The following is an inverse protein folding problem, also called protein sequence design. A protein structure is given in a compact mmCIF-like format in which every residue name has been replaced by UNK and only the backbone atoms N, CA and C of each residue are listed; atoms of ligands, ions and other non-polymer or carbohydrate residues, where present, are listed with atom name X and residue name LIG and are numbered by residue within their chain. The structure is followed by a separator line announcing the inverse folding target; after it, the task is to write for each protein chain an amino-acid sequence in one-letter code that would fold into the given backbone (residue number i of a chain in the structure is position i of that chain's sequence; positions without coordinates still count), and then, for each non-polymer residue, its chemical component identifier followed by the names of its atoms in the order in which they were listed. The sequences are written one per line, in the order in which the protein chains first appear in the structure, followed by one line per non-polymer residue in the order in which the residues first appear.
data_IF_366375238373
#
_entry.id   IF_366375238373
#
_cell.length_a   1.000
_cell.length_b   1.000
_cell.length_c   1.000
_cell.angle_alpha   90.00
_cell.angle_beta   90.00
_cell.angle_gamma   90.00
#
_symmetry.space_group_name_H-M   'P 1'
#
loop_
_entity.id
_entity.type
_entity.pdbx_description
1 polymer ?
#
# COMPACT_ATOMS: atom_id res chain seq x y z
N UNK A 1 6.09 30.35 -38.41
CA UNK A 1 7.31 30.96 -37.65
C UNK A 1 6.83 30.29 -35.72
N UNK A 2 7.63 29.60 -35.67
CA UNK A 2 7.26 28.78 -34.43
C UNK A 2 8.83 28.90 -34.13
N UNK A 3 9.61 29.14 -32.89
CA UNK A 3 10.41 29.17 -31.97
C UNK A 3 10.26 29.23 -30.53
N UNK A 4 9.67 28.59 -29.75
CA UNK A 4 9.73 29.10 -28.41
C UNK A 4 9.88 27.56 -27.47
N UNK A 5 10.45 26.33 -28.23
CA UNK A 5 10.58 25.20 -27.36
C UNK A 5 12.05 25.04 -26.38
N UNK A 6 13.02 25.95 -26.66
CA UNK A 6 14.71 25.83 -26.50
C UNK A 6 15.03 26.75 -25.35
N UNK A 7 14.16 27.16 -24.38
CA UNK A 7 14.65 27.38 -23.18
C UNK A 7 14.65 26.64 -21.80
N UNK A 8 14.21 25.57 -21.32
CA UNK A 8 14.18 24.53 -20.89
C UNK A 8 15.07 23.98 -20.59
N UNK A 9 16.14 23.67 -21.12
CA UNK A 9 17.91 23.17 -21.13
C UNK A 9 18.99 23.84 -20.76
N UNK A 10 18.82 24.71 -20.51
CA UNK A 10 20.59 26.03 -20.76
C UNK A 10 20.54 26.43 -19.02
N UNK A 11 19.97 25.56 -18.15
CA UNK A 11 20.58 26.11 -16.76
C UNK A 11 20.43 24.74 -15.97
N UNK A 12 21.87 24.35 -15.44
CA UNK A 12 22.44 24.11 -14.25
C UNK A 12 23.40 22.95 -14.68
N UNK A 13 24.88 23.58 -14.84
CA UNK A 13 25.98 22.94 -14.50
C UNK A 13 27.11 24.42 -13.59
N UNK A 14 27.03 24.05 -12.60
CA UNK A 14 27.46 24.78 -11.88
C UNK A 14 28.59 23.92 -11.07
N UNK A 15 29.66 24.09 -11.81
CA UNK A 15 31.50 22.91 -11.32
C UNK A 15 31.18 24.02 -9.76
N UNK A 16 31.55 23.13 -8.61
CA UNK A 16 32.25 23.52 -7.29
C UNK A 16 33.31 23.41 -7.21
N UNK A 17 34.43 24.53 -7.52
CA UNK A 17 35.61 24.25 -6.55
C UNK A 17 35.89 24.10 -5.79
N UNK A 18 36.42 23.01 -5.01
CA UNK A 18 36.79 23.08 -3.64
C UNK A 18 38.33 22.86 -3.57
N UNK A 19 38.80 23.74 -3.13
CA UNK A 19 40.36 23.75 -2.61
C UNK A 19 40.50 23.66 -1.03
N UNK A 20 40.78 22.54 -0.71
CA UNK A 20 41.11 22.48 0.72
C UNK A 20 40.64 22.31 1.89
N UNK A 21 39.48 21.08 2.13
CA UNK A 21 39.13 20.60 3.32
C UNK A 21 39.24 19.24 3.33
N UNK A 22 39.79 18.59 4.45
CA UNK A 22 40.03 17.38 5.20
C UNK A 22 38.32 16.82 5.00
N UNK A 23 38.35 15.68 4.57
CA UNK A 23 37.02 15.17 4.44
C UNK A 23 36.95 14.26 5.78
N UNK A 24 35.57 14.08 6.27
CA UNK A 24 35.09 13.58 7.26
C UNK A 24 34.17 13.98 7.13
N UNK A 25 33.33 12.93 6.23
CA UNK A 25 31.94 12.60 6.22
C UNK A 25 31.43 12.05 6.93
N UNK A 26 30.55 13.04 7.84
CA UNK A 26 29.70 12.35 8.95
C UNK A 26 28.27 12.21 8.16
N UNK A 27 27.77 10.98 8.26
CA UNK A 27 26.74 10.52 7.70
C UNK A 27 25.91 11.23 7.66
N UNK A 28 24.35 12.43 7.23
CA UNK A 28 23.45 13.28 7.59
C UNK A 28 22.32 12.41 8.14
N UNK A 29 22.59 10.88 8.95
CA UNK A 29 21.30 10.10 9.13
C UNK A 29 20.62 10.69 10.70
N UNK A 30 21.67 11.55 11.32
CA UNK A 30 20.93 12.01 12.42
C UNK A 30 19.85 12.85 12.08
N UNK A 31 18.67 12.69 12.09
CA UNK A 31 17.01 13.44 12.00
C UNK A 31 16.53 13.29 11.13
N UNK A 32 16.18 12.30 10.24
CA UNK A 32 15.55 11.72 9.23
C UNK A 32 14.71 10.56 10.42
N UNK A 33 13.13 10.65 10.44
CA UNK A 33 12.60 9.79 11.13
C UNK A 33 13.03 8.70 9.86
N UNK A 34 13.05 7.56 10.29
CA UNK A 34 13.65 6.28 9.48
C UNK A 34 12.06 6.04 9.57
N UNK A 35 11.90 5.87 8.11
CA UNK A 35 10.57 5.50 7.65
C UNK A 35 10.73 3.98 8.09
N UNK A 36 9.94 3.64 8.89
CA UNK A 36 10.03 2.35 9.91
C UNK A 36 9.78 1.33 8.28
N UNK A 37 10.70 0.61 8.07
CA UNK A 37 10.19 -0.34 7.43
C UNK A 37 9.91 -1.35 8.13
N UNK A 38 8.21 -1.56 8.14
CA UNK A 38 7.56 -1.85 8.48
C UNK A 38 7.70 -3.52 7.77
N UNK A 39 8.60 -5.17 8.00
CA UNK A 39 7.78 -5.70 8.13
C UNK A 39 6.19 -5.80 9.31
N UNK A 40 5.58 -5.88 8.83
CA UNK A 40 3.92 -5.56 9.61
C UNK A 40 3.98 -6.51 10.13
N UNK A 41 4.56 -7.50 10.40
CA UNK A 41 4.51 -8.67 11.80
C UNK A 41 4.18 -7.81 12.98
N UNK A 42 2.55 -7.79 13.18
CA UNK A 42 1.93 -7.41 14.15
C UNK A 42 0.61 -6.62 14.39
N UNK A 43 -0.33 -6.65 14.72
CA UNK A 43 -1.86 -6.28 14.75
C UNK A 43 -1.94 -4.77 14.32
N UNK A 44 -1.99 -4.60 13.01
CA UNK A 44 -1.96 -3.31 12.46
C UNK A 44 -1.00 -2.46 11.86
N UNK A 45 -1.52 -1.31 11.40
CA UNK A 45 -0.42 0.12 10.73
C UNK A 45 -1.00 0.19 9.59
N UNK A 46 -0.51 1.90 9.32
CA UNK A 46 -0.83 2.28 8.24
C UNK A 46 0.26 1.77 7.28
N UNK A 47 0.54 1.16 5.80
CA UNK A 47 1.04 0.69 4.88
C UNK A 47 1.00 2.04 3.58
N UNK A 48 2.05 2.68 3.82
CA UNK A 48 1.92 3.61 2.83
C UNK A 48 2.71 3.45 1.51
N UNK A 49 3.23 2.57 0.87
CA UNK A 49 3.95 2.41 -0.04
C UNK A 49 3.54 1.58 -1.21
N UNK A 50 3.83 2.16 -2.75
CA UNK A 50 3.50 1.87 -3.99
C UNK A 50 3.15 0.23 -4.31
N UNK A 51 3.82 -0.72 -3.37
CA UNK A 51 4.23 -2.63 -3.22
C UNK A 51 4.35 -2.32 -1.75
N UNK A 52 3.69 -3.72 -0.69
CA UNK A 52 3.95 -3.86 0.24
C UNK A 52 3.76 -5.21 0.72
N UNK A 53 3.74 -5.56 2.25
CA UNK A 53 4.11 -7.06 2.26
C UNK A 53 5.28 -7.71 2.20
N UNK A 54 5.49 -8.91 3.08
CA UNK A 54 4.16 -9.83 3.61
C UNK A 54 3.63 -9.14 4.76
N UNK A 55 2.66 -8.93 4.87
CA UNK A 55 1.80 -8.64 6.19
C UNK A 55 1.13 -9.65 6.47
N UNK A 56 1.08 -9.95 7.67
CA UNK A 56 0.23 -10.85 8.45
C UNK A 56 -0.65 -10.85 9.73
N UNK A 57 -1.22 -11.69 9.95
CA UNK A 57 -2.18 -12.04 11.50
C UNK A 57 -1.11 -12.01 12.49
N UNK A 58 -1.31 -11.59 13.78
CA UNK A 58 -0.45 -11.66 14.78
C UNK A 58 0.30 -13.47 14.40
N UNK A 59 1.34 -13.56 15.20
CA UNK A 59 1.95 -15.12 15.45
C UNK A 59 2.08 -15.76 13.95
N UNK A 60 1.21 -15.20 13.23
CA UNK A 60 2.02 -16.25 11.75
C UNK A 60 3.23 -16.58 11.32
N UNK A 61 4.07 -18.38 10.79
CA UNK A 61 2.85 -19.15 10.62
C UNK A 61 2.05 -19.90 11.81
N UNK A 62 2.11 -19.59 12.96
CA UNK A 62 1.09 -20.33 14.37
C UNK A 62 0.17 -19.46 14.49
N UNK A 63 -0.95 -20.03 15.24
CA UNK A 63 -2.30 -19.23 15.41
C UNK A 63 -1.79 -18.11 16.00
N UNK A 64 -2.68 -17.42 15.25
CA UNK A 64 -3.27 -15.63 16.26
C UNK A 64 -3.78 -16.11 17.27
N UNK A 65 -4.13 -14.59 18.05
CA UNK A 65 -4.52 -15.18 19.40
C UNK A 65 -6.18 -14.52 19.51
N UNK A 66 -6.53 -14.69 20.83
CA UNK A 66 -8.04 -14.38 20.58
C UNK A 66 -8.69 -12.81 21.16
N UNK A 67 -9.74 -12.72 21.03
CA UNK A 67 -9.97 -11.33 21.32
C UNK A 67 -9.43 -10.26 20.46
N UNK A 68 -8.66 -10.65 19.33
CA UNK A 68 -7.73 -9.11 18.63
C UNK A 68 -8.81 -8.47 17.93
N UNK A 69 -8.13 -7.28 17.51
CA UNK A 69 -8.95 -6.29 16.52
C UNK A 69 -7.64 -5.64 16.69
N UNK A 70 -7.21 -6.32 14.68
CA UNK A 70 -6.11 -5.68 14.53
C UNK A 70 -6.60 -4.56 12.81
N UNK A 71 -5.95 -3.88 12.59
CA UNK A 71 -6.31 -2.31 12.22
C UNK A 71 -5.42 -2.16 10.94
N UNK A 72 -5.06 -2.61 9.58
CA UNK A 72 -4.42 -2.04 8.57
C UNK A 72 -5.05 -0.64 7.95
N UNK A 73 -4.24 -0.11 7.17
CA UNK A 73 -4.65 1.44 6.65
C UNK A 73 -3.26 1.45 5.37
N UNK A 74 -4.21 1.11 4.37
CA UNK A 74 -3.37 0.95 3.26
C UNK A 74 -3.44 2.29 2.11
N UNK A 75 -2.41 3.32 2.35
CA UNK A 75 -2.70 4.63 1.20
C UNK A 75 -1.28 4.20 0.03
N UNK A 76 -1.94 4.41 -1.31
CA UNK A 76 -1.27 4.71 -2.32
C UNK A 76 -1.16 5.93 -2.89
N UNK A 77 -0.04 6.16 -3.78
CA UNK A 77 -0.41 7.03 -4.44
C UNK A 77 -1.70 7.78 -5.26
N UNK A 78 -1.86 8.73 -5.43
CA UNK A 78 -3.36 9.64 -5.85
C UNK A 78 -3.35 8.94 -7.52
N UNK A 79 -4.59 8.64 -7.86
CA UNK A 79 -4.55 8.38 -9.36
C UNK A 79 -3.98 6.87 -9.53
N UNK A 80 -3.84 5.90 -8.48
CA UNK A 80 -4.23 4.56 -8.59
C UNK A 80 -5.08 3.85 -7.13
N UNK A 81 -5.14 2.75 -7.68
CA UNK A 81 -5.44 1.47 -6.52
C UNK A 81 -5.33 0.79 -6.16
N UNK A 82 -5.65 0.11 -5.31
CA UNK A 82 -4.91 -1.11 -4.57
C UNK A 82 -5.61 -2.29 -4.95
N UNK A 83 -4.45 -3.24 -5.35
CA UNK A 83 -4.02 -4.50 -5.94
C UNK A 83 -4.04 -5.70 -4.37
N UNK A 84 -4.61 -6.10 -3.24
CA UNK A 84 -4.51 -6.72 -2.52
C UNK A 84 -4.59 -8.27 -2.61
N UNK A 85 -3.56 -9.39 -2.48
CA UNK A 85 -3.64 -10.68 -2.63
C UNK A 85 -3.01 -11.37 -1.39
N UNK A 86 -3.46 -12.38 -1.26
CA UNK A 86 -3.47 -13.67 -0.67
C UNK A 86 -2.34 -14.39 -0.62
N UNK A 87 -1.65 -14.93 0.34
CA UNK A 87 -0.55 -16.27 -0.11
C UNK A 87 -1.65 -17.40 0.59
N UNK A 88 -2.06 -16.96 2.03
CA UNK A 88 -2.86 -17.77 2.65
C UNK A 88 -4.33 -17.37 3.64
N UNK A 89 -5.01 -17.98 3.43
CA UNK A 89 -5.90 -17.17 4.53
C UNK A 89 -6.92 -18.79 5.17
N UNK A 90 -7.02 -18.75 6.28
CA UNK A 90 -7.33 -19.67 7.38
C UNK A 90 -7.85 -18.91 8.64
N UNK A 91 -9.09 -18.74 9.22
CA UNK A 91 -9.77 -18.37 10.17
C UNK A 91 -10.76 -19.54 11.07
N UNK A 92 -11.43 -19.04 12.20
CA UNK A 92 -12.77 -19.92 12.70
C UNK A 92 -13.81 -19.29 11.93
N UNK A 93 -14.57 -19.68 10.77
CA UNK A 93 -15.32 -19.73 9.97
C UNK A 93 -16.56 -18.96 10.56
N UNK A 94 -16.64 -19.38 11.90
CA UNK A 94 -18.31 -18.91 12.73
C UNK A 94 -18.09 -17.19 12.86
N UNK A 95 -16.92 -16.97 13.34
CA UNK A 95 -16.78 -16.21 14.42
C UNK A 95 -15.80 -14.99 14.47
N UNK A 96 -14.63 -15.28 13.54
CA UNK A 96 -13.41 -14.87 13.18
C UNK A 96 -13.37 -14.18 12.27
N UNK A 97 -13.07 -12.74 11.72
CA UNK A 97 -13.67 -12.35 10.24
C UNK A 97 -12.85 -11.02 10.01
N UNK A 98 -12.13 -10.70 8.93
CA UNK A 98 -11.37 -10.11 8.23
C UNK A 98 -12.19 -9.41 7.37
N UNK A 99 -12.44 -8.27 7.47
CA UNK A 99 -13.26 -7.43 6.99
C UNK A 99 -12.22 -6.30 6.04
N UNK A 100 -12.64 -6.31 4.54
CA UNK A 100 -12.22 -5.10 3.55
C UNK A 100 -13.03 -4.40 2.96
N UNK A 101 -12.45 -2.98 3.63
CA UNK A 101 -13.52 -1.55 3.36
C UNK A 101 -12.33 -0.95 2.34
N UNK A 102 -13.71 -0.22 1.05
CA UNK A 102 -13.15 0.39 0.01
C UNK A 102 -12.92 1.76 0.07
N UNK A 103 -11.67 2.82 1.39
CA UNK A 103 -11.63 3.92 1.96
C UNK A 103 -10.43 3.21 3.15
N UNK A 104 -10.69 4.60 3.53
CA UNK A 104 -9.54 5.15 4.63
C UNK A 104 -9.80 4.39 6.16
N UNK A 105 -11.34 3.96 6.07
CA UNK A 105 -11.97 3.66 7.12
C UNK A 105 -12.74 2.73 7.47
N UNK A 106 -13.66 2.22 8.75
CA UNK A 106 -14.34 1.22 8.76
C UNK A 106 -16.10 1.81 8.17
N UNK A 107 -16.10 3.02 8.06
CA UNK A 107 -17.02 3.65 7.49
C UNK A 107 -17.25 3.43 6.35
N UNK A 108 -16.29 3.08 5.34
CA UNK A 108 -16.78 2.78 3.73
C UNK A 108 -17.22 1.70 3.22
N UNK A 109 -17.54 1.92 2.35
CA UNK A 109 -18.16 0.01 1.64
C UNK A 109 -17.66 -0.73 2.13
N UNK A 110 -17.96 -2.13 2.23
CA UNK A 110 -17.14 -3.49 2.28
C UNK A 110 -17.10 -3.87 1.19
N UNK A 111 -15.77 -4.26 0.71
CA UNK A 111 -15.70 -5.04 -0.22
C UNK A 111 -16.16 -6.03 -0.27
N UNK A 112 -15.21 -7.25 1.17
CA UNK A 112 -15.25 -8.51 1.27
C UNK A 112 -15.10 -8.66 2.67
N UNK A 113 -15.70 -9.75 3.01
CA UNK A 113 -15.69 -10.11 4.54
C UNK A 113 -14.94 -11.74 4.30
N UNK A 114 -14.21 -12.12 4.72
CA UNK A 114 -13.26 -13.00 4.47
C UNK A 114 -13.72 -14.07 6.08
N UNK A 115 -13.76 -15.19 6.02
CA UNK A 115 -13.99 -16.26 6.92
C UNK A 115 -13.53 -17.52 7.06
N UNK A 116 -12.98 -18.57 7.70
CA UNK A 116 -12.74 -19.80 7.35
C UNK A 116 -11.32 -20.25 6.74
N UNK A 117 -11.35 -21.85 5.92
CA UNK A 117 -10.44 -21.92 5.27
C UNK A 117 -10.58 -21.73 3.76
N UNK A 118 -10.40 -20.49 3.17
CA UNK A 118 -10.58 -20.59 1.93
C UNK A 118 -9.18 -19.60 1.17
N UNK A 119 -9.04 -19.99 -0.71
CA UNK A 119 -8.88 -19.40 -1.29
C UNK A 119 -9.09 -18.24 -1.99
N UNK A 120 -8.27 -16.85 -2.05
CA UNK A 120 -9.04 -15.73 -1.61
C UNK A 120 -8.01 -15.25 -2.98
N UNK A 121 -9.38 -14.64 -3.94
CA UNK A 121 -9.05 -13.96 -5.03
C UNK A 121 -8.37 -12.53 -5.02
N UNK A 122 -7.87 -12.09 -5.75
CA UNK A 122 -7.24 -10.80 -5.63
C UNK A 122 -8.40 -9.93 -5.29
N UNK A 123 -8.41 -8.57 -4.14
CA UNK A 123 -9.29 -8.10 -4.26
C UNK A 123 -8.21 -6.75 -4.39
N UNK A 124 -9.88 -5.48 -5.44
CA UNK A 124 -9.45 -4.38 -5.89
C UNK A 124 -10.01 -3.40 -5.29
N UNK A 125 -9.76 -2.25 -4.88
CA UNK A 125 -10.48 -1.05 -4.39
C UNK A 125 -10.67 -0.02 -5.42
N UNK A 126 -11.74 0.54 -5.28
CA UNK A 126 -11.93 1.84 -6.31
C UNK A 126 -11.15 3.04 -5.93
N UNK A 127 -10.74 2.88 -4.86
CA UNK A 127 -9.63 4.64 -4.05
C UNK A 127 -8.46 4.18 -4.31
N UNK A 128 -7.65 5.36 -4.14
CA UNK A 128 -5.87 5.09 -3.51
C UNK A 128 -6.17 4.72 -1.95
N UNK A 129 -6.92 4.35 -1.48
CA UNK A 129 -6.85 4.01 -0.09
C UNK A 129 -8.15 2.55 0.44
N UNK A 130 -7.19 1.48 1.10
CA UNK A 130 -8.42 0.38 1.53
C UNK A 130 -7.91 0.09 2.95
N UNK A 131 -9.03 -0.07 3.91
CA UNK A 131 -8.77 -0.26 5.21
C UNK A 131 -9.20 -1.62 5.88
N UNK A 132 -8.62 -2.27 6.19
CA UNK A 132 -8.69 -3.86 6.90
C UNK A 132 -8.57 -4.17 8.42
N UNK A 133 -10.09 -4.86 8.70
CA UNK A 133 -10.18 -5.26 10.12
C UNK A 133 -9.87 -6.12 10.65
N UNK A 134 -9.53 -7.32 11.15
CA UNK A 134 -9.43 -8.23 11.49
C UNK A 134 -9.74 -8.50 13.09
N UNK A 135 -10.92 -9.20 13.33
CA UNK A 135 -11.44 -9.45 14.76
C UNK A 135 -11.50 -11.26 14.94
N UNK A 136 -10.76 -11.13 15.97
CA UNK A 136 -11.36 -12.81 16.46
C UNK A 136 -11.93 -12.66 18.50
N UNK A 137 -12.48 -13.83 17.84
CA UNK A 137 -13.33 -14.00 19.61
C UNK A 137 -12.85 -14.44 20.52
N UNK A 138 -13.42 -15.36 21.29
CA UNK A 138 -12.56 -15.59 22.39
C UNK A 138 -11.85 -17.00 22.89
N UNK A 139 -12.28 -17.96 21.51
CA UNK A 139 -11.44 -18.87 21.18
C UNK A 139 -11.16 -19.29 20.10
N UNK A 140 -11.17 -20.78 19.69
CA UNK A 140 -10.51 -21.73 18.51
C UNK A 140 -10.07 -20.56 17.97
N UNK A 141 -8.56 -20.85 17.24
CA UNK A 141 -7.61 -19.88 16.72
C UNK A 141 -7.50 -20.45 15.24
N UNK A 142 -6.51 -20.55 14.42
CA UNK A 142 -6.30 -21.02 12.93
C UNK A 142 -5.11 -20.26 13.05
N UNK A 143 -4.26 -20.95 11.93
CA UNK A 143 -2.85 -19.69 11.07
C UNK A 143 -3.23 -18.52 10.87
N UNK A 144 -4.35 -18.21 10.30
CA UNK A 144 -4.63 -16.82 10.06
C UNK A 144 -4.57 -16.55 8.46
N UNK A 145 -4.03 -15.58 8.31
CA UNK A 145 -3.54 -15.32 7.02
C UNK A 145 -1.93 -14.22 6.42
N UNK A 146 -2.13 -14.20 5.27
CA UNK A 146 -0.84 -13.19 4.93
C UNK A 146 -1.15 -13.05 3.74
N UNK A 147 -1.05 -11.78 3.42
CA UNK A 147 -1.05 -10.37 2.39
C UNK A 147 -0.19 -9.83 1.76
N UNK A 148 -0.14 -9.37 0.71
CA UNK A 148 0.46 -8.41 0.05
C UNK A 148 -0.30 -7.74 -0.61
N UNK A 149 0.39 -6.49 -1.29
CA UNK A 149 -0.74 -5.38 -1.89
C UNK A 149 0.59 -4.46 -2.93
N UNK A 150 -0.14 -4.09 -4.11
CA UNK A 150 0.77 -3.27 -4.97
C UNK A 150 -0.84 -2.17 -5.39
N UNK A 151 -0.03 -1.07 -5.92
CA UNK A 151 -0.68 -0.30 -6.60
C UNK A 151 -0.81 -0.56 -7.92
N UNK A 152 -2.12 -0.06 -8.60
CA UNK A 152 -2.11 -0.18 -10.19
C UNK A 152 -2.22 1.48 -10.53
N UNK A 153 -2.10 2.03 -11.23
CA UNK A 153 -1.60 3.56 -11.53
C UNK A 153 -2.39 3.69 -12.56
N UNK A 154 -3.84 4.10 -12.37
CA UNK A 154 -4.91 4.38 -13.77
C UNK A 154 -4.26 5.42 -14.64
N UNK A 155 -4.23 5.10 -15.82
CA UNK A 155 -3.63 6.25 -16.53
C UNK A 155 -4.58 7.16 -16.43
N UNK A 156 -4.12 8.20 -16.18
CA UNK A 156 -4.83 9.39 -16.00
C UNK A 156 -4.66 10.64 -17.07
N UNK A 157 -4.17 10.20 -18.05
CA UNK A 157 -4.70 10.50 -19.60
C UNK A 157 -5.06 9.60 -20.59
N UNK A 158 -5.33 8.22 -20.03
CA UNK A 158 -6.27 7.40 -21.34
C UNK A 158 -7.30 8.04 -22.10
N UNK A 159 -8.48 8.77 -20.74
CA UNK A 159 -9.31 9.83 -21.51
C UNK A 159 -8.95 10.81 -22.23
N UNK A 160 -7.86 11.13 -22.39
CA UNK A 160 -7.20 12.27 -23.40
C UNK A 160 -7.04 12.09 -24.77
N UNK A 161 -6.86 10.39 -24.97
CA UNK A 161 -6.28 10.42 -26.25
C UNK A 161 -7.45 9.35 -27.57
N UNK A 162 -8.85 9.41 -26.92
CA UNK A 162 -10.23 9.22 -27.33
C UNK A 162 -10.61 10.11 -28.23
N UNK A 163 -10.34 11.68 -27.73
CA UNK A 163 -10.55 13.08 -28.29
C UNK A 163 -10.01 13.09 -29.30
N UNK A 164 -8.66 13.18 -29.38
CA UNK A 164 -7.99 14.01 -30.57
C UNK A 164 -7.83 12.92 -32.14
N UNK A 165 -8.84 12.17 -32.21
CA UNK A 165 -9.37 11.25 -33.59
C UNK A 165 -10.87 11.61 -33.76
N UNK A 166 -11.40 12.84 -33.31
CA UNK A 166 -13.10 13.35 -33.77
C UNK A 166 -12.86 14.29 -34.24
N UNK A 167 -11.39 15.40 -34.33
CA UNK A 167 -11.06 16.06 -34.72
C UNK A 167 -10.37 16.18 -35.68
N UNK A 168 -10.57 15.31 -36.54
CA UNK A 168 -9.91 15.44 -38.06
C UNK A 168 -10.78 14.81 -39.10
N UNK A 169 -11.99 15.14 -38.87
CA UNK A 169 -12.95 15.37 -40.14
C UNK A 169 -13.68 16.83 -40.28
#
# INVERSE_FOLDING_TARGET
MHDWFSSYLSDRKQRVVIQGATSTWKSPLAGVPQVTQGNAAGCGGNLTTPTGGPVTSTNYPSNYGNNENCEWLITVPEGSIIRLTFDSFNTEGCCDFLTIYDGASDSAAVIQTLTGQQSVSPIISTSNSMFLRFTSDHSITRQGFQFSYTSLTLPQHAVEVIVDIADLY
#
